data_IF_042880058818
#
_entry.id   IF_042880058818
#
_cell.length_a   1.000
_cell.length_b   1.000
_cell.length_c   1.000
_cell.angle_alpha   90.00
_cell.angle_beta   90.00
_cell.angle_gamma   90.00
#
_symmetry.space_group_name_H-M   'P 1'
#
loop_
_entity.id
_entity.type
_entity.pdbx_description
1 polymer ?
#
# COMPACT_ATOMS: atom_id res chain seq x y z
N UNK A 1 -2.08 2.18 -12.24
CA UNK A 1 -1.77 2.94 -10.87
C UNK A 1 -0.08 3.71 -11.17
N UNK A 2 0.49 3.53 -12.11
CA UNK A 2 2.10 3.34 -12.66
C UNK A 2 2.16 4.76 -12.24
N UNK A 3 1.46 6.01 -12.76
CA UNK A 3 2.19 7.29 -12.59
C UNK A 3 2.28 7.29 -11.27
N UNK A 4 0.74 7.24 -10.65
CA UNK A 4 1.15 7.38 -9.09
C UNK A 4 2.24 6.77 -8.30
N UNK A 5 2.13 6.00 -8.40
CA UNK A 5 3.52 5.02 -7.81
C UNK A 5 4.69 5.32 -8.75
N UNK A 6 4.87 5.87 -9.58
CA UNK A 6 6.41 6.82 -9.46
C UNK A 6 7.03 8.15 -9.20
N UNK A 7 5.46 8.96 -9.03
CA UNK A 7 5.54 9.82 -8.17
C UNK A 7 5.98 9.86 -6.68
N UNK A 8 5.01 9.05 -6.22
CA UNK A 8 5.23 8.48 -4.85
C UNK A 8 6.74 8.06 -4.62
N UNK A 9 7.78 7.97 -5.38
CA UNK A 9 9.15 7.65 -5.38
C UNK A 9 9.95 8.71 -5.34
N UNK A 10 9.18 9.85 -5.86
CA UNK A 10 10.41 11.08 -6.68
C UNK A 10 10.51 11.97 -5.15
N UNK A 11 11.44 12.41 -4.79
CA UNK A 11 11.16 13.59 -3.79
C UNK A 11 10.48 14.74 -4.69
N UNK A 12 9.46 15.43 -3.55
CA UNK A 12 8.47 16.44 -3.91
C UNK A 12 9.36 17.81 -3.02
N UNK A 13 9.84 18.82 -4.47
CA UNK A 13 10.47 19.72 -3.66
C UNK A 13 9.48 21.25 -3.18
N UNK A 14 8.50 20.73 -3.53
CA UNK A 14 7.11 22.06 -3.33
C UNK A 14 6.36 21.51 -2.01
N UNK A 15 6.84 20.39 -1.18
CA UNK A 15 6.08 20.11 0.33
C UNK A 15 6.09 21.55 1.23
N UNK A 16 4.77 21.71 0.97
CA UNK A 16 4.59 23.25 2.26
C UNK A 16 4.59 22.99 3.57
N UNK A 17 4.67 21.20 3.95
CA UNK A 17 4.45 20.63 4.82
C UNK A 17 5.91 20.55 5.58
N UNK A 18 6.85 20.47 4.62
CA UNK A 18 8.59 20.18 4.98
C UNK A 18 9.01 21.12 6.24
N UNK A 19 8.84 22.09 6.57
CA UNK A 19 9.74 23.25 7.03
C UNK A 19 8.82 23.09 8.35
N UNK A 20 7.68 22.70 9.00
CA UNK A 20 6.70 22.44 9.46
C UNK A 20 7.32 20.93 10.52
N UNK A 21 7.15 20.31 9.48
CA UNK A 21 8.03 18.43 9.72
C UNK A 21 9.60 18.97 10.69
N UNK A 22 10.22 19.68 10.05
CA UNK A 22 11.30 19.98 10.34
C UNK A 22 11.63 20.45 11.56
N UNK A 23 10.85 20.88 11.73
CA UNK A 23 10.37 21.90 13.29
C UNK A 23 10.25 21.08 14.53
N UNK A 24 9.05 20.75 13.95
CA UNK A 24 8.70 19.29 15.12
C UNK A 24 9.29 18.54 15.22
N UNK A 25 10.30 18.41 14.41
CA UNK A 25 11.11 17.01 14.63
C UNK A 25 12.24 17.49 15.34
N UNK A 26 12.67 18.64 14.80
CA UNK A 26 14.17 19.28 15.80
C UNK A 26 13.41 19.40 17.35
N UNK A 27 12.24 20.12 17.62
CA UNK A 27 11.76 19.66 18.71
C UNK A 27 11.30 18.19 19.99
N UNK A 28 11.04 17.34 19.08
CA UNK A 28 10.93 16.09 19.57
C UNK A 28 12.12 15.50 19.66
N UNK A 29 13.37 15.68 19.26
CA UNK A 29 14.67 14.99 18.98
C UNK A 29 15.37 16.33 20.58
N UNK A 30 14.86 17.45 20.78
CA UNK A 30 15.31 18.59 22.14
C UNK A 30 14.35 18.15 23.11
N UNK A 31 13.12 17.08 23.00
CA UNK A 31 12.07 16.89 24.38
C UNK A 31 13.16 15.80 24.98
N UNK A 32 13.18 16.06 26.68
CA UNK A 32 13.57 15.21 27.64
C UNK A 32 12.50 14.69 28.21
N UNK A 33 12.41 13.44 28.13
CA UNK A 33 10.96 12.61 28.85
C UNK A 33 11.28 11.64 30.14
N UNK A 34 10.72 12.26 31.23
CA UNK A 34 11.09 11.23 32.28
C UNK A 34 10.09 10.20 32.36
N UNK A 35 10.33 8.93 32.04
CA UNK A 35 9.86 7.83 31.54
C UNK A 35 8.56 7.33 32.67
N UNK A 36 9.18 7.49 33.98
CA UNK A 36 8.95 7.20 35.47
C UNK A 36 7.68 7.94 35.61
N UNK A 37 7.97 9.57 35.24
CA UNK A 37 6.45 10.41 35.29
C UNK A 37 5.76 10.20 34.57
N UNK A 38 5.72 9.98 33.20
CA UNK A 38 4.48 9.76 31.88
C UNK A 38 5.29 8.70 31.09
N UNK A 39 4.79 7.03 30.91
CA UNK A 39 4.93 6.41 29.75
C UNK A 39 4.81 6.44 28.64
N UNK A 40 3.92 6.87 28.64
CA UNK A 40 3.25 7.05 26.93
C UNK A 40 3.64 8.47 26.50
N UNK A 41 4.13 9.34 27.23
CA UNK A 41 4.51 11.01 26.75
C UNK A 41 5.82 10.96 25.48
N UNK A 42 7.00 9.52 25.43
CA UNK A 42 7.90 9.37 24.83
C UNK A 42 7.41 9.32 23.81
N UNK A 43 5.80 8.70 23.10
CA UNK A 43 5.73 8.50 21.10
C UNK A 43 5.98 9.89 21.11
N UNK A 44 6.17 10.20 20.05
CA UNK A 44 6.57 11.01 18.93
C UNK A 44 6.21 10.09 17.64
N UNK A 45 5.20 10.65 16.65
CA UNK A 45 5.05 10.26 15.58
C UNK A 45 5.36 11.33 14.48
N UNK A 46 6.35 11.34 13.82
CA UNK A 46 6.99 12.45 12.73
C UNK A 46 5.65 12.42 11.92
N UNK A 47 5.29 13.21 11.50
CA UNK A 47 4.39 13.94 10.23
C UNK A 47 4.95 12.91 8.90
N UNK A 48 4.24 12.51 8.48
CA UNK A 48 4.80 11.71 7.27
C UNK A 48 4.84 12.65 5.90
N UNK A 49 5.67 12.80 5.09
CA UNK A 49 6.10 13.57 3.89
C UNK A 49 4.57 13.21 3.01
N UNK A 50 4.02 14.38 1.89
CA UNK A 50 3.17 14.04 0.90
C UNK A 50 3.30 12.45 0.66
N UNK A 51 4.61 12.72 -0.20
CA UNK A 51 4.97 11.54 -1.24
C UNK A 51 5.04 10.31 -0.15
N UNK A 52 5.49 9.85 1.21
CA UNK A 52 5.02 9.05 1.73
C UNK A 52 3.70 8.57 1.86
N UNK A 53 2.61 9.26 2.53
CA UNK A 53 1.61 9.49 2.30
C UNK A 53 0.98 8.13 1.18
N UNK A 54 1.11 9.34 -0.04
CA UNK A 54 1.16 8.74 -1.22
C UNK A 54 0.87 7.19 -1.45
N UNK A 55 2.56 6.98 -1.08
CA UNK A 55 3.32 5.80 -1.19
C UNK A 55 2.58 4.34 -0.50
N UNK A 56 2.08 5.26 0.93
CA UNK A 56 1.25 4.17 1.75
C UNK A 56 -0.02 3.69 1.44
N UNK A 57 -0.90 4.94 0.55
CA UNK A 57 -2.00 4.75 0.09
C UNK A 57 -1.80 3.95 -0.92
N UNK A 58 -0.96 4.10 -1.94
CA UNK A 58 -0.73 3.16 -3.37
C UNK A 58 -0.29 1.79 -2.91
N UNK A 59 0.54 1.11 -1.76
CA UNK A 59 0.30 -0.34 -1.69
C UNK A 59 -0.95 -0.34 -0.69
N UNK A 60 -2.04 -0.39 0.20
CA UNK A 60 -2.56 -0.17 0.29
C UNK A 60 -4.09 -0.88 -1.12
N UNK A 61 -4.05 0.42 -1.89
CA UNK A 61 -4.78 0.37 -2.68
C UNK A 61 -4.70 -1.14 -3.76
N UNK A 62 -2.97 -1.77 -3.70
CA UNK A 62 -2.66 -2.44 -4.35
C UNK A 62 -3.37 -4.07 -3.85
N UNK A 63 -3.15 -3.81 -2.43
CA UNK A 63 -3.58 -4.33 -1.56
C UNK A 63 -5.25 -4.98 -1.44
N UNK A 64 -5.72 -4.20 -1.72
CA UNK A 64 -7.18 -4.29 -1.77
C UNK A 64 -7.84 -4.45 -2.79
N UNK A 65 -7.11 -4.28 -4.47
CA UNK A 65 -7.26 -4.46 -6.02
C UNK A 65 -6.89 -6.35 -5.64
N UNK A 66 -6.03 -6.55 -4.87
CA UNK A 66 -5.53 -8.04 -5.08
C UNK A 66 -6.38 -9.07 -4.48
N UNK A 67 -6.66 -8.65 -3.33
CA UNK A 67 -7.65 -8.79 -2.47
C UNK A 67 -9.10 -9.40 -3.16
N UNK A 68 -9.76 -8.18 -3.69
CA UNK A 68 -10.86 -8.11 -4.70
C UNK A 68 -10.38 -9.02 -5.41
N UNK A 69 -9.46 -8.85 -6.67
CA UNK A 69 -9.58 -9.98 -7.70
C UNK A 69 -9.50 -11.46 -7.20
N UNK A 70 -9.02 -11.84 -6.15
CA UNK A 70 -8.60 -13.26 -5.83
C UNK A 70 -10.33 -13.62 -4.98
N UNK A 71 -10.72 -12.80 -4.87
CA UNK A 71 -11.92 -13.26 -4.10
C UNK A 71 -13.04 -13.04 -5.31
N UNK A 72 -12.93 -12.32 -5.99
CA UNK A 72 -13.97 -12.34 -7.04
C UNK A 72 -13.70 -13.07 -8.04
N UNK A 73 -12.60 -13.85 -8.31
CA UNK A 73 -11.65 -15.30 -9.22
C UNK A 73 -12.38 -16.14 -8.59
N UNK A 74 -12.14 -16.33 -7.25
CA UNK A 74 -12.86 -17.70 -6.32
C UNK A 74 -14.51 -17.76 -6.64
N UNK A 75 -15.12 -16.39 -6.64
CA UNK A 75 -16.46 -16.54 -6.59
C UNK A 75 -17.01 -17.14 -7.96
N UNK A 76 -16.44 -16.37 -8.75
CA UNK A 76 -16.04 -16.74 -10.56
C UNK A 76 -16.09 -18.21 -10.57
N UNK A 77 -15.26 -18.83 -10.26
CA UNK A 77 -14.75 -20.51 -9.73
C UNK A 77 -16.00 -21.26 -9.39
N UNK A 78 -16.44 -20.90 -8.47
CA UNK A 78 -17.26 -21.67 -7.38
C UNK A 78 -18.77 -21.95 -7.82
N UNK A 79 -19.36 -20.55 -9.18
CA UNK A 79 -20.44 -20.28 -9.56
C UNK A 79 -20.79 -20.87 -11.17
N UNK A 80 -19.80 -20.38 -11.52
CA UNK A 80 -19.41 -20.82 -13.30
C UNK A 80 -18.55 -21.89 -13.71
N UNK A 81 -17.69 -22.55 -13.05
CA UNK A 81 -16.68 -23.65 -13.18
C UNK A 81 -17.04 -24.60 -11.86
N UNK A 82 -18.74 -25.95 -12.50
CA UNK A 82 -18.72 -26.96 -11.25
C UNK A 82 -17.36 -27.28 -11.64
N UNK A 83 -17.15 -28.82 -10.83
CA UNK A 83 -15.79 -29.72 -10.56
C UNK A 83 -15.45 -30.57 -11.32
N UNK A 84 -14.64 -29.59 -12.45
CA UNK A 84 -14.58 -30.41 -13.30
C UNK A 84 -12.82 -30.54 -13.45
N UNK A 85 -13.19 -32.08 -13.07
CA UNK A 85 -11.52 -32.76 -12.60
C UNK A 85 -10.54 -32.44 -11.81
N UNK A 86 -10.80 -32.69 -10.40
CA UNK A 86 -9.22 -33.09 -10.04
C UNK A 86 -8.13 -31.95 -9.59
N UNK A 87 -8.00 -30.73 -10.84
CA UNK A 87 -7.08 -29.90 -10.88
C UNK A 87 -7.53 -28.87 -10.01
N UNK A 88 -6.15 -28.20 -9.52
CA UNK A 88 -7.12 -26.75 -8.75
C UNK A 88 -7.25 -25.99 -10.31
N UNK A 89 -8.30 -25.13 -9.53
CA UNK A 89 -8.37 -24.07 -10.81
C UNK A 89 -7.41 -22.66 -10.69
N UNK A 90 -7.02 -22.75 -11.97
CA UNK A 90 -5.79 -21.69 -11.59
C UNK A 90 -6.09 -20.65 -10.97
N UNK A 91 -4.93 -19.91 -10.35
CA UNK A 91 -4.88 -18.36 -9.66
C UNK A 91 -5.59 -17.42 -10.90
N UNK A 92 -6.15 -16.32 -10.12
CA UNK A 92 -6.52 -14.76 -10.99
C UNK A 92 -5.18 -14.65 -11.68
N UNK A 93 -4.76 -14.65 -11.32
CA UNK A 93 -2.81 -14.15 -11.89
C UNK A 93 -2.48 -15.14 -12.94
N UNK A 94 -2.36 -16.20 -12.74
CA UNK A 94 -2.13 -17.44 -14.16
C UNK A 94 -3.43 -17.26 -15.06
N UNK A 95 -4.52 -17.25 -14.89
CA UNK A 95 -5.44 -16.93 -15.62
C UNK A 95 -5.27 -15.76 -17.09
N UNK A 96 -4.92 -14.88 -15.50
CA UNK A 96 -5.28 -13.74 -16.62
C UNK A 96 -3.96 -13.35 -17.16
N UNK A 97 -2.70 -13.99 -17.47
CA UNK A 97 -1.42 -14.52 -17.77
C UNK A 97 -1.49 -15.16 -19.36
N UNK A 98 -2.40 -16.46 -19.14
CA UNK A 98 -2.33 -17.16 -19.44
C UNK A 98 -3.44 -16.20 -21.12
N UNK A 99 -4.54 -15.62 -20.93
CA UNK A 99 -5.22 -15.19 -21.56
C UNK A 99 -4.46 -13.72 -22.31
N UNK A 100 -3.00 -12.71 -21.91
CA UNK A 100 -2.64 -11.88 -22.08
C UNK A 100 -1.60 -12.73 -23.38
N UNK A 101 -0.77 -14.07 -23.31
CA UNK A 101 -0.19 -14.79 -24.38
C UNK A 101 -1.08 -14.94 -25.13
N UNK A 102 -2.40 -15.18 -25.13
CA UNK A 102 -2.90 -15.41 -25.92
C UNK A 102 -3.63 -14.55 -27.00
N UNK A 103 -4.05 -13.63 -26.77
CA UNK A 103 -4.38 -11.68 -27.34
C UNK A 103 -3.21 -11.46 -27.81
N UNK A 104 -1.75 -11.63 -27.43
CA UNK A 104 -0.83 -11.24 -27.58
C UNK A 104 -0.42 -9.73 -27.38
N UNK A 105 -0.53 -9.49 -26.16
CA UNK A 105 -0.83 -7.98 -25.18
C UNK A 105 -0.06 -8.17 -24.22
#
# INVERSE_FOLDING_TARGET
MSYCAGVATSPDPDDPEHVLREVEDAKARERIVDERLDPYSARYFPREARTERLASLMRNERMVEEIVRQRTWQIMNERCEAPATGASNPSWSEALDRWRKKEGR
#
